data_IF_989227858551
#
_entry.id   IF_989227858551
#
_cell.length_a   1.000
_cell.length_b   1.000
_cell.length_c   1.000
_cell.angle_alpha   90.00
_cell.angle_beta   90.00
_cell.angle_gamma   90.00
#
_symmetry.space_group_name_H-M   'P 1'
#
loop_
_entity.id
_entity.type
_entity.pdbx_description
1 polymer ?
#
# COMPACT_ATOMS: atom_id res chain seq x y z
N UNK A 1 -3.56 -23.92 7.34
CA UNK A 1 -3.72 -22.97 7.98
C UNK A 1 -4.09 -21.98 6.86
N UNK A 2 -4.87 -21.01 6.66
CA UNK A 2 -5.34 -19.89 6.04
C UNK A 2 -4.16 -19.04 6.04
N UNK A 3 -3.20 -18.74 4.55
CA UNK A 3 -2.71 -17.31 4.34
C UNK A 3 -3.24 -16.28 4.53
N UNK A 4 -2.13 -15.63 5.29
CA UNK A 4 -2.78 -13.97 5.59
C UNK A 4 -1.85 -12.84 5.06
N UNK A 5 -2.68 -12.02 4.91
CA UNK A 5 -1.97 -10.92 3.61
C UNK A 5 -2.41 -9.77 4.07
N UNK A 6 -1.33 -8.90 4.55
CA UNK A 6 -1.54 -7.62 5.44
C UNK A 6 -1.35 -6.19 4.04
N UNK A 7 -2.59 -5.82 4.12
CA UNK A 7 -2.75 -4.61 2.83
C UNK A 7 -2.25 -3.25 3.52
N UNK A 8 -1.44 -2.38 3.35
CA UNK A 8 -0.88 -1.21 4.00
C UNK A 8 -1.78 0.02 3.03
N UNK A 9 -2.56 0.53 3.35
CA UNK A 9 -3.61 1.50 2.76
C UNK A 9 -3.10 2.93 3.09
N UNK A 10 -3.20 3.35 1.63
CA UNK A 10 -2.96 5.15 2.38
C UNK A 10 -3.70 6.29 2.97
N UNK A 11 -5.47 5.78 3.20
CA UNK A 11 -5.97 6.56 3.59
C UNK A 11 -7.26 6.00 4.78
N UNK A 12 -7.71 5.00 4.18
CA UNK A 12 -8.38 4.32 4.78
C UNK A 12 -10.13 5.14 4.49
N UNK A 13 -10.14 5.39 3.00
CA UNK A 13 -11.37 5.98 2.76
C UNK A 13 -11.89 5.23 0.87
N UNK A 14 -13.00 5.56 0.71
CA UNK A 14 -13.50 4.83 -0.78
C UNK A 14 -13.84 5.95 -1.77
N UNK A 15 -12.88 7.15 -1.66
CA UNK A 15 -13.05 8.31 -2.05
C UNK A 15 -11.80 8.37 -3.54
N UNK A 16 -11.27 7.63 -3.73
CA UNK A 16 -9.91 7.50 -4.58
C UNK A 16 -10.14 6.10 -5.87
N UNK A 17 -9.37 5.89 -6.61
CA UNK A 17 -9.54 4.46 -7.71
C UNK A 17 -8.60 3.63 -6.77
N UNK A 18 -7.29 4.24 -6.32
CA UNK A 18 -6.52 3.20 -5.33
C UNK A 18 -7.58 2.36 -4.43
N UNK A 19 -7.56 3.45 -3.92
CA UNK A 19 -8.46 2.68 -2.57
C UNK A 19 -9.81 1.75 -2.73
N UNK A 20 -10.11 1.98 -4.02
CA UNK A 20 -11.67 1.46 -4.58
C UNK A 20 -11.05 0.08 -4.98
N UNK A 21 -9.79 0.28 -5.92
CA UNK A 21 -9.33 -0.70 -6.34
C UNK A 21 -8.50 -1.90 -5.54
N UNK A 22 -7.87 -1.88 -4.41
CA UNK A 22 -7.55 -2.45 -3.72
C UNK A 22 -8.84 -3.41 -2.59
N UNK A 23 -10.12 -2.53 -2.26
CA UNK A 23 -10.95 -2.95 -2.12
C UNK A 23 -11.60 -3.99 -2.45
N UNK A 24 -11.92 -4.05 -3.81
CA UNK A 24 -12.09 -5.36 -4.66
C UNK A 24 -10.88 -6.48 -4.62
N UNK A 25 -9.83 -6.27 -4.75
CA UNK A 25 -8.70 -7.24 -4.69
C UNK A 25 -9.15 -7.83 -2.84
N UNK A 26 -8.98 -7.27 -2.13
CA UNK A 26 -8.99 -7.57 -0.69
C UNK A 26 -10.08 -8.81 -0.62
N UNK A 27 -11.77 -7.98 -0.99
CA UNK A 27 -12.83 -8.93 -0.94
C UNK A 27 -12.80 -10.00 -2.00
N UNK A 28 -12.12 -10.25 -3.34
CA UNK A 28 -11.91 -11.53 -3.78
C UNK A 28 -11.13 -12.53 -3.02
N UNK A 29 -9.65 -11.99 -2.46
CA UNK A 29 -8.94 -12.72 -1.39
C UNK A 29 -9.67 -13.28 -0.73
N UNK A 30 -10.38 -12.77 0.04
CA UNK A 30 -10.74 -13.39 1.00
C UNK A 30 -12.23 -14.40 0.33
N UNK A 31 -12.74 -14.32 -0.61
CA UNK A 31 -13.58 -15.19 -1.32
C UNK A 31 -12.96 -16.61 -1.57
N UNK A 32 -11.34 -16.30 -1.83
CA UNK A 32 -10.95 -17.06 -2.20
C UNK A 32 -10.23 -17.84 -0.86
N UNK A 33 -10.02 -17.60 0.18
CA UNK A 33 -9.86 -18.60 1.19
C UNK A 33 -9.20 -17.55 2.19
N UNK A 34 -8.24 -16.24 1.73
CA UNK A 34 -7.21 -15.98 2.18
C UNK A 34 -7.78 -15.19 3.53
N UNK A 35 -7.01 -15.45 4.61
CA UNK A 35 -7.13 -14.35 5.87
C UNK A 35 -6.43 -12.60 5.27
N UNK A 36 -7.06 -11.86 5.20
CA UNK A 36 -6.83 -10.32 5.07
C UNK A 36 -7.18 -9.65 6.03
N UNK A 37 -5.67 -8.50 6.00
CA UNK A 37 -5.73 -7.37 6.92
C UNK A 37 -5.67 -6.02 6.62
N UNK A 38 -6.01 -5.04 6.37
CA UNK A 38 -5.80 -3.94 6.08
C UNK A 38 -5.15 -3.14 7.24
N UNK A 39 -4.20 -2.24 6.82
CA UNK A 39 -3.91 -1.07 8.32
C UNK A 39 -3.82 0.12 7.33
N UNK A 40 -4.74 0.78 8.21
CA UNK A 40 -4.62 2.22 7.37
C UNK A 40 -4.24 3.41 9.11
N UNK A 41 -3.81 4.51 8.64
CA UNK A 41 -3.59 5.66 9.74
C UNK A 41 -4.79 5.82 10.21
N UNK A 42 -4.81 5.91 11.23
CA UNK A 42 -6.08 6.78 11.59
C UNK A 42 -5.90 8.66 12.09
N UNK A 43 -7.33 9.10 11.37
CA UNK A 43 -7.13 9.82 11.31
C UNK A 43 -8.35 10.42 12.13
N UNK A 44 -9.07 9.81 12.84
CA UNK A 44 -10.42 9.88 13.71
C UNK A 44 -11.54 10.27 12.95
N UNK A 45 -11.69 10.30 11.87
CA UNK A 45 -12.46 11.00 11.16
C UNK A 45 -13.79 9.55 10.48
N UNK A 46 -14.89 10.28 10.67
CA UNK A 46 -15.70 9.55 10.97
C UNK A 46 -15.90 8.15 8.96
N UNK A 47 -15.65 8.89 8.35
CA UNK A 47 -15.05 8.40 6.73
C UNK A 47 -14.56 7.13 7.06
N UNK A 48 -13.66 7.37 7.95
CA UNK A 48 -12.79 6.41 7.97
C UNK A 48 -13.30 4.69 8.94
N UNK A 49 -14.45 5.52 9.67
CA UNK A 49 -15.62 4.40 10.62
C UNK A 49 -16.48 3.46 9.80
N UNK A 50 -16.93 4.77 8.84
CA UNK A 50 -17.91 4.44 7.76
C UNK A 50 -16.95 2.83 6.98
N UNK A 51 -15.93 3.66 6.26
CA UNK A 51 -14.78 2.66 5.36
C UNK A 51 -14.68 1.37 6.32
N UNK A 52 -14.21 1.49 7.69
CA UNK A 52 -13.99 0.22 8.36
C UNK A 52 -15.17 -0.56 8.21
N UNK A 53 -16.25 0.19 8.79
CA UNK A 53 -17.66 -0.82 8.71
C UNK A 53 -18.08 -1.57 7.54
N UNK A 54 -17.09 -0.94 6.57
CA UNK A 54 -17.69 -1.75 4.65
C UNK A 54 -16.80 -2.97 4.82
N UNK A 55 -15.80 -2.22 5.23
CA UNK A 55 -14.50 -3.73 4.72
C UNK A 55 -14.90 -4.80 5.74
N UNK A 56 -15.29 -4.63 7.03
CA UNK A 56 -15.54 -5.59 7.86
C UNK A 56 -16.73 -6.61 7.09
N UNK A 57 -17.83 -6.15 7.08
CA UNK A 57 -19.17 -6.77 6.65
C UNK A 57 -18.54 -7.50 4.88
N UNK A 58 -17.50 -7.68 4.43
CA UNK A 58 -16.73 -8.31 3.21
C UNK A 58 -15.88 -9.29 4.16
N UNK A 59 -15.54 -9.52 5.49
CA UNK A 59 -14.95 -10.35 6.33
C UNK A 59 -13.09 -10.01 6.18
N UNK A 60 -12.81 -8.26 5.70
CA UNK A 60 -12.08 -7.91 5.94
C UNK A 60 -11.59 -7.44 7.27
N UNK A 61 -10.33 -7.68 7.56
CA UNK A 61 -9.96 -6.73 9.74
C UNK A 61 -9.49 -5.80 8.98
N UNK A 62 -9.82 -4.33 9.19
CA UNK A 62 -8.75 -3.16 9.41
C UNK A 62 -8.82 -2.91 10.97
N UNK A 63 -7.00 -2.44 10.83
CA UNK A 63 -6.63 -1.59 11.85
C UNK A 63 -5.70 -0.46 11.36
N UNK A 64 -6.31 0.57 12.43
CA UNK A 64 -6.37 1.92 12.12
C UNK A 64 -5.06 2.19 13.22
N UNK A 65 -3.84 2.37 12.81
CA UNK A 65 -2.58 2.50 13.03
C UNK A 65 -2.58 3.95 13.89
N UNK A 66 -2.81 4.68 15.30
CA UNK A 66 -2.45 5.84 15.22
C UNK A 66 -0.66 6.25 15.44
N UNK A 67 -0.82 7.77 14.89
CA UNK A 67 -0.07 8.39 14.77
C UNK A 67 0.87 8.20 13.26
N UNK A 68 0.00 7.20 12.60
CA UNK A 68 0.87 7.04 11.16
C UNK A 68 0.98 7.92 10.34
N UNK A 69 2.02 8.05 9.36
CA UNK A 69 2.29 9.38 8.63
C UNK A 69 3.22 8.96 7.51
N UNK A 70 2.10 8.26 6.62
CA UNK A 70 2.56 7.31 5.29
C UNK A 70 3.78 7.74 4.43
N UNK A 71 3.99 8.87 4.21
CA UNK A 71 4.29 10.21 2.72
C UNK A 71 5.71 10.02 2.79
N UNK A 72 6.47 10.12 2.02
CA UNK A 72 7.88 10.38 1.75
C UNK A 72 7.24 11.48 2.01
N UNK A 73 9.06 12.68 2.26
CA UNK A 73 8.93 13.28 3.04
C UNK A 73 9.03 14.90 1.90
N UNK A 74 9.44 14.34 0.29
CA UNK A 74 9.37 15.06 -0.71
C UNK A 74 8.45 14.48 -1.96
N UNK A 75 7.05 13.59 -0.81
CA UNK A 75 5.85 13.68 -1.55
C UNK A 75 5.14 15.28 -1.31
N UNK A 76 4.09 15.68 -2.59
CA UNK A 76 3.04 16.72 -2.73
C UNK A 76 2.59 16.47 -1.49
N UNK A 77 2.14 17.07 -1.06
CA UNK A 77 1.75 17.20 0.63
C UNK A 77 2.54 16.94 1.65
N UNK A 78 3.50 16.43 1.68
CA UNK A 78 4.46 15.27 2.78
C UNK A 78 4.13 16.09 3.92
N UNK A 79 5.03 15.26 4.76
CA UNK A 79 4.64 15.00 6.11
C UNK A 79 5.78 16.57 6.65
N UNK A 80 4.82 17.00 7.42
CA UNK A 80 5.11 18.61 8.24
C UNK A 80 6.10 18.29 9.74
N UNK A 81 6.83 19.44 9.81
CA UNK A 81 7.75 19.08 10.63
C UNK A 81 9.46 19.09 10.75
N UNK A 82 10.13 19.17 11.61
CA UNK A 82 11.38 18.80 11.84
C UNK A 82 12.01 17.62 11.01
N UNK A 83 13.00 17.55 10.45
CA UNK A 83 14.11 16.38 10.03
C UNK A 83 13.68 15.02 10.95
N UNK A 84 14.10 15.44 12.27
CA UNK A 84 13.70 14.44 13.17
C UNK A 84 12.51 14.34 14.00
N UNK A 85 11.61 15.09 13.49
CA UNK A 85 10.03 14.60 13.97
C UNK A 85 9.62 13.86 12.46
N UNK A 86 10.23 13.85 11.79
CA UNK A 86 10.02 13.01 10.41
C UNK A 86 10.39 11.62 10.39
N UNK A 87 11.69 12.00 11.13
CA UNK A 87 12.48 10.69 11.05
C UNK A 87 11.94 9.69 12.54
N UNK A 88 11.65 10.36 13.11
CA UNK A 88 11.17 9.64 14.13
C UNK A 88 9.33 8.86 13.63
N UNK A 89 8.75 9.84 13.37
CA UNK A 89 7.53 8.82 13.26
C UNK A 89 7.64 7.99 11.77
N UNK A 90 8.63 7.87 11.27
CA UNK A 90 9.26 7.14 10.12
C UNK A 90 9.52 6.06 11.07
N UNK A 91 10.27 5.63 11.87
CA UNK A 91 10.68 4.70 12.98
C UNK A 91 9.77 4.01 13.40
N UNK A 92 8.67 5.10 14.27
CA UNK A 92 7.41 4.29 14.79
C UNK A 92 6.52 3.77 14.12
N UNK A 93 6.40 4.13 12.55
CA UNK A 93 5.43 3.54 11.48
C UNK A 93 5.51 2.34 11.67
N UNK A 94 7.25 2.19 10.99
CA UNK A 94 7.89 0.56 10.61
C UNK A 94 7.81 -0.26 12.28
N UNK A 95 8.03 -0.21 12.98
CA UNK A 95 8.09 -0.35 14.52
C UNK A 95 6.72 -1.20 14.72
N UNK A 96 5.52 -0.31 14.64
CA UNK A 96 4.05 -0.54 14.51
C UNK A 96 3.65 -1.59 13.90
N UNK A 97 4.23 -1.26 12.53
CA UNK A 97 3.57 -2.16 11.38
C UNK A 97 4.32 -3.83 11.21
N UNK A 98 6.16 -3.63 11.81
CA UNK A 98 6.63 -4.36 12.59
C UNK A 98 5.96 -6.12 13.69
N UNK A 99 5.47 -5.46 14.41
CA UNK A 99 4.88 -5.56 15.68
C UNK A 99 3.95 -6.36 14.90
N UNK A 100 2.67 -5.43 14.48
CA UNK A 100 1.29 -6.22 13.79
C UNK A 100 2.00 -7.24 12.73
N UNK A 101 2.83 -7.69 11.79
CA UNK A 101 3.11 -8.79 11.10
C UNK A 101 3.25 -9.89 12.24
N UNK A 102 4.17 -9.74 12.78
CA UNK A 102 4.73 -10.67 14.47
C UNK A 102 3.67 -11.11 14.47
N UNK A 103 2.72 -10.60 15.31
CA UNK A 103 1.58 -11.02 16.07
C UNK A 103 0.18 -11.02 15.84
N UNK A 104 0.27 -10.71 14.00
CA UNK A 104 -1.02 -11.51 13.47
C UNK A 104 -0.13 -12.98 12.28
N UNK A 105 1.12 -13.20 12.39
CA UNK A 105 1.62 -14.08 11.79
C UNK A 105 1.33 -14.03 10.07
N UNK A 106 1.42 -13.11 9.74
CA UNK A 106 1.58 -12.14 8.27
C UNK A 106 2.71 -12.97 7.49
N UNK A 107 2.17 -13.41 6.33
CA UNK A 107 2.67 -14.37 5.31
C UNK A 107 2.82 -13.40 4.08
N UNK A 108 1.90 -12.42 3.62
CA UNK A 108 2.48 -11.75 2.17
C UNK A 108 2.20 -9.89 2.77
N UNK A 109 2.70 -8.97 2.91
CA UNK A 109 2.26 -7.88 2.86
C UNK A 109 2.17 -7.01 1.22
N UNK A 110 1.49 -6.20 1.03
CA UNK A 110 0.90 -5.63 0.09
C UNK A 110 0.48 -4.20 0.69
N UNK A 111 1.80 -3.04 -0.41
CA UNK A 111 1.30 -1.62 -0.07
C UNK A 111 1.04 -1.45 -1.03
N UNK A 112 0.16 -0.25 -0.96
CA UNK A 112 -0.81 0.17 -2.17
C UNK A 112 -0.13 1.71 -2.21
N UNK A 113 -0.25 2.08 -3.44
CA UNK A 113 0.44 2.81 -4.02
C UNK A 113 1.80 3.49 -3.62
N UNK A 114 2.23 4.14 -4.65
CA UNK A 114 4.00 5.08 -4.35
C UNK A 114 4.17 5.90 -3.12
N UNK A 115 3.37 6.19 -2.76
CA UNK A 115 3.78 7.39 -1.34
C UNK A 115 3.82 6.87 -0.02
N UNK A 116 3.76 5.51 -0.21
CA UNK A 116 4.44 4.63 1.49
C UNK A 116 5.29 3.66 0.91
N UNK A 117 5.88 3.71 2.10
CA UNK A 117 7.79 2.75 1.89
C UNK A 117 7.60 2.25 3.49
N UNK A 118 6.84 2.58 4.58
CA UNK A 118 7.54 2.02 5.91
C UNK A 118 6.60 0.24 6.23
N UNK A 119 6.02 -0.07 5.32
CA UNK A 119 4.87 -1.64 4.64
C UNK A 119 6.51 -2.35 4.17
N UNK A 120 7.14 -1.99 3.18
CA UNK A 120 7.70 -2.48 2.71
C UNK A 120 9.59 -2.81 3.73
N UNK A 121 9.89 -1.67 3.80
CA UNK A 121 10.91 -1.55 5.24
C UNK A 121 10.39 -2.88 6.28
N UNK A 122 9.07 -2.43 6.81
CA UNK A 122 8.66 -3.46 7.93
C UNK A 122 8.73 -5.03 7.56
N UNK A 123 8.24 -5.10 6.48
CA UNK A 123 8.48 -6.77 5.68
C UNK A 123 9.81 -7.18 5.49
N UNK A 124 10.68 -6.37 5.12
CA UNK A 124 12.27 -6.79 4.34
C UNK A 124 12.79 -7.32 6.30
N UNK A 125 11.94 -5.76 7.20
CA UNK A 125 12.70 -6.88 8.19
C UNK A 125 12.45 -7.98 8.88
N UNK A 126 11.28 -8.27 8.89
CA UNK A 126 10.98 -9.65 9.50
C UNK A 126 10.57 -10.56 8.27
N UNK A 127 11.39 -10.76 7.10
CA UNK A 127 11.47 -11.56 6.32
C UNK A 127 10.41 -11.66 5.30
N UNK A 128 9.77 -10.98 5.30
CA UNK A 128 8.10 -11.39 4.88
C UNK A 128 8.04 -11.17 3.63
N UNK A 129 7.79 -11.64 2.17
CA UNK A 129 7.17 -11.02 0.95
C UNK A 129 6.70 -10.04 1.09
N UNK A 130 7.64 -9.07 -0.28
CA UNK A 130 6.40 -8.05 -0.24
C UNK A 130 5.82 -7.68 -1.38
N UNK A 131 4.96 -6.78 -1.70
CA UNK A 131 4.42 -6.84 -3.01
C UNK A 131 4.21 -5.38 -3.06
N UNK A 132 4.37 -4.51 -4.47
CA UNK A 132 3.91 -3.28 -4.84
C UNK A 132 2.95 -2.93 -5.51
N UNK A 133 1.70 -2.35 -5.43
CA UNK A 133 0.63 -2.07 -6.05
C UNK A 133 1.23 -0.47 -6.60
N UNK A 134 1.60 0.21 -7.73
CA UNK A 134 1.70 1.33 -8.09
C UNK A 134 0.67 1.68 -9.04
N UNK A 135 0.00 2.88 -8.91
CA UNK A 135 -0.96 3.75 -9.53
C UNK A 135 -0.70 4.64 -10.28
N UNK A 136 0.90 4.82 -9.87
CA UNK A 136 0.69 6.79 -9.90
C UNK A 136 1.83 6.54 -11.35
N UNK A 137 1.56 7.77 -11.86
CA UNK A 137 3.03 8.04 -13.29
C UNK A 137 3.69 8.82 -12.47
N UNK A 138 5.11 8.23 -12.77
CA UNK A 138 6.44 9.27 -12.29
C UNK A 138 6.12 10.32 -13.05
N UNK A 139 5.43 10.99 -13.20
CA UNK A 139 5.40 12.24 -13.57
C UNK A 139 4.62 13.56 -13.08
N UNK A 140 4.72 14.74 -12.88
CA UNK A 140 4.27 15.79 -12.39
C UNK A 140 3.80 16.03 -10.33
N UNK A 141 3.59 15.77 -10.00
CA UNK A 141 3.25 15.10 -8.39
C UNK A 141 4.00 13.99 -8.28
N UNK A 142 3.85 12.76 -8.75
CA UNK A 142 4.26 11.73 -8.27
C UNK A 142 5.90 11.43 -8.98
N UNK A 143 6.09 12.96 -9.80
CA UNK A 143 7.73 12.84 -10.46
C UNK A 143 8.85 12.80 -9.50
N UNK A 144 9.11 12.73 -8.14
CA UNK A 144 9.64 12.57 -6.93
C UNK A 144 10.16 11.28 -6.23
N UNK A 145 9.15 10.01 -6.98
CA UNK A 145 9.53 8.78 -6.79
C UNK A 145 10.81 8.10 -7.73
N UNK A 146 10.44 8.60 -8.52
CA UNK A 146 12.01 8.14 -10.00
C UNK A 146 13.07 7.98 -8.93
N UNK A 147 13.39 9.16 -8.07
CA UNK A 147 14.88 9.21 -7.07
C UNK A 147 15.12 7.93 -6.12
N UNK A 148 13.78 7.73 -5.86
CA UNK A 148 13.21 6.77 -4.86
C UNK A 148 13.18 4.88 -5.84
N UNK A 149 13.38 4.95 -6.78
CA UNK A 149 13.20 3.69 -7.35
C UNK A 149 13.92 2.14 -7.67
N UNK A 150 15.20 2.93 -7.06
CA UNK A 150 15.84 1.65 -6.49
C UNK A 150 15.80 1.22 -5.01
N UNK A 151 15.24 2.05 -4.48
CA UNK A 151 14.77 1.53 -2.97
C UNK A 151 13.26 0.78 -3.15
N UNK A 152 12.61 1.39 -4.09
CA UNK A 152 11.20 0.61 -4.51
C UNK A 152 11.51 -0.96 -5.01
N UNK A 153 12.34 -1.25 -6.17
CA UNK A 153 13.27 -2.24 -6.61
C UNK A 153 13.30 -3.06 -5.32
N UNK A 154 14.74 -2.36 -4.40
CA UNK A 154 15.10 -3.52 -3.61
C UNK A 154 14.22 -4.28 -2.62
N UNK A 155 13.36 -3.58 -2.45
CA UNK A 155 12.44 -3.49 -1.33
C UNK A 155 11.00 -4.47 -1.37
N UNK A 156 11.10 -4.51 -2.97
CA UNK A 156 9.46 -5.37 -3.39
C UNK A 156 10.13 -6.63 -4.10
N UNK A 157 9.78 -8.25 -3.75
CA UNK A 157 9.88 -9.03 -4.28
C UNK A 157 8.92 -9.08 -5.76
N UNK A 158 7.81 -8.47 -5.77
CA UNK A 158 7.10 -8.44 -7.13
C UNK A 158 6.50 -6.46 -7.13
N UNK A 159 6.41 -6.10 -8.43
CA UNK A 159 5.94 -4.77 -8.73
C UNK A 159 4.54 -5.16 -9.51
N UNK A 160 3.70 -4.56 -8.89
CA UNK A 160 2.52 -4.59 -9.84
C UNK A 160 1.72 -3.21 -10.56
N UNK A 161 1.34 -2.69 -11.32
CA UNK A 161 0.52 -1.58 -11.75
C UNK A 161 -0.39 -2.39 -13.04
N UNK A 162 -1.30 -0.84 -12.87
CA UNK A 162 -2.40 -1.29 -13.77
C UNK A 162 -1.91 -1.28 -15.52
N UNK A 163 -2.46 -2.12 -16.44
CA UNK A 163 -1.79 -2.00 -17.46
C UNK A 163 -1.87 -0.73 -18.38
N UNK A 164 -1.04 -1.00 -19.95
CA UNK A 164 -0.89 -0.01 -20.84
C UNK A 164 0.23 1.21 -20.27
N UNK A 165 0.58 2.16 -20.21
CA UNK A 165 1.20 3.61 -20.20
C UNK A 165 1.95 3.36 -18.46
N UNK A 166 1.23 2.82 -18.15
CA UNK A 166 2.03 2.72 -16.28
C UNK A 166 2.70 1.97 -16.20
N UNK A 167 2.65 0.86 -16.82
CA UNK A 167 3.49 -0.24 -16.73
C UNK A 167 4.43 -0.09 -17.77
N UNK A 168 4.26 0.24 -19.15
CA UNK A 168 5.62 0.74 -19.97
C UNK A 168 6.47 1.53 -18.92
N UNK A 169 6.28 3.10 -18.23
CA UNK A 169 6.80 3.77 -17.91
C UNK A 169 8.05 2.87 -16.82
N UNK A 170 7.61 2.20 -15.75
CA UNK A 170 7.89 1.64 -14.80
C UNK A 170 8.77 0.55 -15.30
N UNK A 171 8.87 -0.66 -16.55
CA UNK A 171 9.55 -1.12 -17.25
C UNK A 171 10.26 -0.16 -17.81
N UNK A 172 10.91 1.40 -18.31
CA UNK A 172 11.80 1.64 -18.67
C UNK A 172 12.24 2.08 -17.65
N UNK A 173 12.31 2.53 -16.19
CA UNK A 173 12.75 2.77 -14.88
C UNK A 173 13.52 1.60 -14.39
N UNK A 174 12.75 0.36 -14.96
CA UNK A 174 13.23 -0.65 -14.10
C UNK A 174 13.21 -1.70 -15.27
N UNK A 175 14.51 -1.80 -16.20
CA UNK A 175 14.67 -2.37 -17.28
C UNK A 175 15.17 -3.87 -17.52
N UNK A 176 15.74 -4.13 -16.08
CA UNK A 176 16.31 -5.40 -15.80
C UNK A 176 14.83 -6.01 -14.86
N UNK A 177 13.63 -5.55 -14.77
CA UNK A 177 12.51 -6.24 -13.64
C UNK A 177 11.59 -6.28 -14.50
N UNK A 178 10.77 -7.78 -14.66
CA UNK A 178 9.41 -7.64 -15.12
C UNK A 178 8.31 -7.00 -14.38
N UNK A 179 7.65 -5.87 -14.78
CA UNK A 179 6.69 -5.15 -13.98
C UNK A 179 5.42 -5.82 -14.49
N UNK A 180 4.45 -6.12 -13.39
CA UNK A 180 3.19 -7.49 -13.78
C UNK A 180 2.43 -6.45 -13.80
N UNK A 181 1.04 -6.73 -14.36
CA UNK A 181 -0.39 -5.65 -14.49
C UNK A 181 -1.20 -6.36 -14.61
N UNK A 182 -2.43 -5.48 -13.63
CA UNK A 182 -3.54 -5.91 -13.22
C UNK A 182 -4.23 -4.95 -14.29
N UNK A 183 -5.57 -5.52 -14.53
CA UNK A 183 -6.94 -4.69 -14.88
C UNK A 183 -7.28 -4.19 -13.43
N UNK A 184 -7.65 -2.68 -13.44
CA UNK A 184 -8.28 -2.52 -12.23
C UNK A 184 -9.89 -2.30 -11.94
N UNK A 185 -10.30 -2.22 -11.25
CA UNK A 185 -11.71 -2.88 -11.42
C UNK A 185 -12.76 -1.37 -11.98
N UNK A 186 -11.81 -0.30 -11.80
CA UNK A 186 -12.34 0.72 -12.39
C UNK A 186 -12.80 1.12 -13.76
N UNK A 187 -11.66 0.46 -14.50
CA UNK A 187 -11.74 0.41 -15.84
C UNK A 187 -12.75 -0.83 -16.27
N UNK A 188 -13.16 -2.25 -15.35
CA UNK A 188 -14.36 -3.03 -16.11
C UNK A 188 -15.79 -2.20 -15.78
N UNK A 189 -15.48 -1.13 -14.82
CA UNK A 189 -16.85 -0.57 -14.29
C UNK A 189 -17.47 0.47 -15.75
N UNK A 190 -16.14 1.29 -16.21
CA UNK A 190 -16.54 2.12 -17.51
C UNK A 190 -16.73 1.43 -18.59
N UNK A 191 -16.77 0.74 -18.79
CA UNK A 191 -17.05 -0.04 -20.08
C UNK A 191 -18.58 -0.95 -20.25
N UNK A 192 -19.09 -0.85 -19.03
CA UNK A 192 -20.72 -0.98 -19.07
C UNK A 192 -21.83 0.01 -18.81
#
# INVERSE_FOLDING_TARGET
>A
MKKKILFISPTGTLDNGAEISIFHLMKYLVQDGYDVINAIPDYHVQVQQDYISTLAKEGIRTIALPSVKWWWEDATGGLPGTHEERVNSYQENIAALRKLMVDSHIDLVITNTVNMFQGAVAAACEDIPHFWLIHEFPEGEFGYYKEKIGVIDSLADEIFTVTGNLQKSLSFLLPQREIKSFISHNEVVSIK
#
